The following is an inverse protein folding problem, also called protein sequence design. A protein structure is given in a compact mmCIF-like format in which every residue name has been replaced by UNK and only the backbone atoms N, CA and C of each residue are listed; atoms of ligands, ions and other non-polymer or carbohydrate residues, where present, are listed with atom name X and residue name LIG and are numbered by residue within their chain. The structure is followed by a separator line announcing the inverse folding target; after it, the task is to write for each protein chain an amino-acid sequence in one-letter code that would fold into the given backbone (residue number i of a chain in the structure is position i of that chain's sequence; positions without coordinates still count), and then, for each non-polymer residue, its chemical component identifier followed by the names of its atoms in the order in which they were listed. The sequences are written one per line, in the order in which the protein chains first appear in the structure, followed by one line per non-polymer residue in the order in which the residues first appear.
data_IF_670531253392
#
_entry.id   IF_670531253392
#
_cell.length_a   1.000
_cell.length_b   1.000
_cell.length_c   1.000
_cell.angle_alpha   90.00
_cell.angle_beta   90.00
_cell.angle_gamma   90.00
#
_symmetry.space_group_name_H-M   'P 1'
#
loop_
_entity.id
_entity.type
_entity.pdbx_description
1 polymer ?
#
# COMPACT_ATOMS: atom_id res chain seq x y z
N UNK A 1 8.96 -10.45 -22.04
CA UNK A 1 9.33 -10.51 -20.82
C UNK A 1 8.47 -10.38 -19.65
N UNK A 2 7.96 -10.90 -18.98
CA UNK A 2 7.24 -11.00 -17.69
C UNK A 2 7.17 -9.68 -16.88
N UNK A 3 6.29 -8.85 -16.61
CA UNK A 3 5.86 -7.44 -16.23
C UNK A 3 5.61 -7.14 -15.02
N UNK A 4 6.37 -6.96 -13.81
CA UNK A 4 6.00 -6.66 -12.30
C UNK A 4 6.08 -4.84 -12.35
N UNK A 5 4.69 -4.30 -12.26
CA UNK A 5 4.23 -3.14 -11.84
C UNK A 5 4.00 -2.91 -10.08
N UNK A 6 4.72 -2.59 -9.70
CA UNK A 6 4.95 -2.26 -8.42
C UNK A 6 4.01 -0.75 -7.94
N UNK A 7 3.43 -0.56 -6.50
CA UNK A 7 2.73 0.82 -6.23
C UNK A 7 2.93 1.34 -5.52
N UNK A 8 3.38 2.33 -4.79
CA UNK A 8 4.09 2.53 -3.36
C UNK A 8 4.24 4.17 -3.37
N UNK A 9 3.86 4.09 -2.19
CA UNK A 9 4.21 5.89 -1.89
C UNK A 9 5.20 6.79 -2.13
N UNK A 10 6.37 5.62 -2.39
CA UNK A 10 7.74 6.00 -2.00
C UNK A 10 8.51 4.97 -3.28
N UNK A 11 9.56 5.12 -4.35
CA UNK A 11 10.59 4.58 -5.07
C UNK A 11 12.33 4.43 -3.97
N UNK A 12 12.17 3.53 -3.90
CA UNK A 12 13.82 3.81 -3.52
C UNK A 12 14.16 4.28 -2.26
N UNK A 13 12.80 4.94 -1.52
CA UNK A 13 13.41 6.18 -0.50
C UNK A 13 12.32 5.59 0.82
N UNK A 14 13.38 5.38 2.06
CA UNK A 14 12.20 5.10 3.27
C UNK A 14 12.28 3.71 3.40
N UNK A 15 11.54 3.06 3.88
CA UNK A 15 11.19 1.74 4.28
C UNK A 15 10.54 0.49 3.64
N UNK A 16 9.43 1.02 3.06
CA UNK A 16 8.28 0.74 1.80
C UNK A 16 9.44 0.88 0.75
N UNK A 17 9.51 1.81 0.68
CA UNK A 17 10.39 2.18 -1.07
C UNK A 17 11.80 1.38 -1.52
N UNK A 18 12.10 0.84 -0.59
CA UNK A 18 13.61 0.00 -0.24
C UNK A 18 13.12 -1.37 -0.65
N UNK A 19 12.12 -2.02 0.06
CA UNK A 19 11.67 -2.72 0.19
C UNK A 19 10.76 -2.97 -1.40
N UNK A 20 10.33 -1.99 -1.96
CA UNK A 20 9.90 -1.78 -3.82
C UNK A 20 10.86 -2.12 -4.65
N UNK A 21 12.15 -1.86 -4.30
CA UNK A 21 13.59 -1.61 -5.38
C UNK A 21 13.47 -3.01 -5.04
N UNK A 22 13.91 -3.63 -3.80
CA UNK A 22 14.71 -5.08 -3.67
C UNK A 22 13.76 -6.01 -4.49
N UNK A 23 12.72 -5.90 -4.11
CA UNK A 23 11.83 -6.58 -4.98
C UNK A 23 11.90 -6.57 -6.60
N UNK A 24 12.40 -5.43 -7.06
CA UNK A 24 12.12 -5.17 -8.50
C UNK A 24 13.47 -5.45 -9.04
N UNK A 25 14.47 -5.57 -7.98
CA UNK A 25 16.31 -5.96 -8.45
C UNK A 25 16.04 -7.30 -8.62
N UNK A 26 14.91 -8.26 -7.48
CA UNK A 26 15.18 -9.89 -7.85
C UNK A 26 14.44 -10.29 -9.07
N UNK A 27 13.14 -9.46 -9.22
CA UNK A 27 12.49 -9.71 -10.46
C UNK A 27 13.45 -9.42 -12.04
N UNK A 28 14.26 -8.51 -11.79
CA UNK A 28 15.16 -8.07 -12.79
C UNK A 28 16.03 -9.44 -12.90
N UNK A 29 16.62 -9.61 -12.12
CA UNK A 29 17.28 -10.80 -11.55
C UNK A 29 17.25 -12.03 -12.30
N UNK A 30 15.61 -12.16 -12.65
CA UNK A 30 15.00 -13.64 -13.21
C UNK A 30 14.15 -13.03 -14.43
N UNK A 31 14.72 -11.72 -15.13
CA UNK A 31 14.31 -11.93 -16.45
C UNK A 31 13.20 -10.97 -16.44
N UNK A 32 12.35 -10.51 -15.67
CA UNK A 32 11.09 -9.48 -15.73
C UNK A 32 11.93 -8.21 -15.82
N UNK A 33 10.76 -7.72 -16.55
CA UNK A 33 10.88 -5.79 -16.50
C UNK A 33 9.93 -5.44 -15.20
N UNK A 34 10.77 -4.03 -14.61
CA UNK A 34 10.48 -3.70 -13.50
C UNK A 34 10.06 -2.39 -13.20
N UNK A 35 8.77 -2.07 -12.71
CA UNK A 35 8.20 -0.97 -12.92
C UNK A 35 7.36 -0.06 -11.60
N UNK A 36 8.12 1.02 -10.98
CA UNK A 36 7.76 1.50 -9.97
C UNK A 36 7.05 2.92 -9.88
N UNK A 37 5.37 2.69 -9.61
CA UNK A 37 4.53 4.45 -9.59
C UNK A 37 4.57 4.78 -8.08
N UNK A 38 4.61 5.85 -8.34
CA UNK A 38 5.19 6.36 -7.11
C UNK A 38 4.67 7.76 -6.56
N UNK A 39 4.07 8.49 -5.47
CA UNK A 39 3.48 9.23 -4.70
C UNK A 39 4.22 11.06 -4.84
N UNK A 40 5.30 9.93 -3.77
CA UNK A 40 5.88 11.57 -3.14
C UNK A 40 7.84 11.54 -3.18
N UNK A 41 8.64 11.02 -2.99
CA UNK A 41 9.84 11.23 -3.08
C UNK A 41 10.67 9.58 -4.05
N UNK A 42 11.30 9.61 -4.34
CA UNK A 42 12.29 8.72 -5.39
C UNK A 42 13.74 8.83 -4.91
N UNK A 43 14.39 8.09 -4.71
CA UNK A 43 16.26 8.05 -5.03
C UNK A 43 16.51 6.99 -6.62
N UNK A 44 17.71 7.15 -7.06
CA UNK A 44 17.89 6.42 -8.27
C UNK A 44 17.11 5.02 -8.27
N UNK A 45 16.71 4.22 -9.29
CA UNK A 45 16.20 3.01 -9.16
C UNK A 45 16.77 2.23 -10.87
N UNK A 46 16.58 1.11 -10.93
CA UNK A 46 16.56 0.28 -12.33
C UNK A 46 15.45 0.30 -12.65
N UNK A 47 14.33 -0.28 -11.95
CA UNK A 47 12.88 0.11 -12.11
C UNK A 47 12.67 1.51 -13.52
N UNK A 48 11.74 1.21 -14.06
CA UNK A 48 11.45 2.33 -15.03
C UNK A 48 10.22 3.27 -13.54
N UNK A 49 11.07 4.14 -13.60
CA UNK A 49 9.88 5.06 -12.58
C UNK A 49 8.74 5.63 -12.97
N UNK A 50 7.61 5.94 -12.50
CA UNK A 50 6.74 6.32 -12.90
C UNK A 50 6.20 7.31 -12.11
N UNK A 51 6.08 8.25 -11.97
CA UNK A 51 5.27 9.65 -10.84
C UNK A 51 3.64 9.69 -10.87
N UNK A 52 3.38 9.92 -9.89
CA UNK A 52 1.72 9.66 -9.59
C UNK A 52 1.46 11.18 -9.37
N UNK A 53 0.85 11.82 -9.65
CA UNK A 53 0.20 13.11 -9.59
C UNK A 53 1.74 13.87 -10.06
N UNK A 54 1.35 15.40 -8.80
CA UNK A 54 2.18 16.52 -8.35
C UNK A 54 2.03 16.96 -6.85
N UNK A 55 2.84 17.63 -6.75
CA UNK A 55 2.78 18.27 -5.14
C UNK A 55 1.25 18.92 -4.66
N UNK A 56 1.06 19.14 -5.91
CA UNK A 56 -0.79 20.34 -5.92
C UNK A 56 -1.50 19.06 -5.61
N UNK A 57 -1.62 18.59 -5.88
CA UNK A 57 -2.80 17.03 -6.06
C UNK A 57 -2.58 16.68 -4.42
N UNK A 58 -1.30 16.61 -4.09
CA UNK A 58 -1.09 15.93 -2.68
C UNK A 58 -1.81 16.70 -1.52
N UNK A 59 -1.50 18.02 -1.30
CA UNK A 59 -1.55 19.03 -0.63
C UNK A 59 -3.45 19.30 -1.19
N UNK A 60 -3.82 19.35 -2.23
CA UNK A 60 -5.44 19.20 -2.49
C UNK A 60 -5.45 18.20 -1.05
N UNK A 61 -5.31 17.20 -1.72
CA UNK A 61 -5.61 15.29 -1.01
C UNK A 61 -5.36 15.54 0.50
N UNK A 62 -4.70 16.27 1.29
CA UNK A 62 -3.96 16.06 2.15
C UNK A 62 -4.82 17.35 3.03
N UNK A 63 -5.47 18.32 2.57
CA UNK A 63 -6.87 18.62 2.87
C UNK A 63 -8.16 18.77 2.69
N UNK A 64 -8.47 18.05 2.09
CA UNK A 64 -10.11 16.82 2.15
C UNK A 64 -9.36 16.06 3.21
N UNK A 65 -8.58 15.05 3.09
CA UNK A 65 -8.04 13.94 4.04
C UNK A 65 -8.47 14.43 5.48
N UNK A 66 -7.67 15.94 5.85
CA UNK A 66 -8.05 16.62 7.22
C UNK A 66 -9.72 17.09 7.79
N UNK A 67 -10.39 17.07 6.51
CA UNK A 67 -11.25 17.53 7.06
C UNK A 67 -12.60 16.50 7.12
N UNK A 68 -12.45 15.79 5.72
CA UNK A 68 -13.55 14.70 5.55
C UNK A 68 -13.13 13.42 6.02
N UNK A 69 -11.73 13.11 6.21
CA UNK A 69 -11.36 11.57 6.16
C UNK A 69 -11.84 10.40 5.00
N UNK A 70 -10.92 11.44 3.83
CA UNK A 70 -11.25 10.61 2.61
C UNK A 70 -9.38 10.07 2.11
N UNK A 71 -8.55 9.31 3.19
CA UNK A 71 -7.54 9.22 2.98
C UNK A 71 -7.41 7.90 1.80
N UNK A 72 -6.61 8.33 0.88
CA UNK A 72 -6.67 7.35 -0.83
C UNK A 72 -7.64 7.47 -1.13
N UNK A 73 -8.75 8.65 -1.55
CA UNK A 73 -9.67 8.95 -1.90
C UNK A 73 -10.23 9.94 -3.22
N UNK A 74 -8.82 10.83 -2.88
CA UNK A 74 -8.83 12.01 -4.10
C UNK A 74 -8.00 11.78 -4.87
N UNK A 75 -7.13 12.63 -5.35
CA UNK A 75 -6.40 12.41 -6.24
C UNK A 75 -6.94 11.38 -7.92
N UNK A 76 -7.91 11.82 -8.35
CA UNK A 76 -8.65 11.19 -9.37
C UNK A 76 -7.99 11.26 -10.37
N UNK A 77 -7.17 12.58 -11.02
CA UNK A 77 -6.76 12.68 -12.70
C UNK A 77 -5.72 11.93 -12.42
N UNK A 78 -4.87 12.03 -11.33
CA UNK A 78 -3.20 11.02 -11.32
C UNK A 78 -3.91 9.87 -11.21
N UNK A 79 -4.67 9.22 -10.84
CA UNK A 79 -4.92 8.10 -10.65
C UNK A 79 -5.54 7.55 -12.41
N UNK A 80 -6.36 7.89 -12.54
CA UNK A 80 -6.75 7.68 -14.33
C UNK A 80 -5.75 7.78 -15.28
N UNK A 81 -4.53 8.41 -14.83
CA UNK A 81 -3.34 9.26 -15.53
C UNK A 81 -2.44 7.68 -15.32
N UNK A 82 -2.65 7.17 -14.30
CA UNK A 82 -1.80 5.85 -13.82
C UNK A 82 -2.32 4.75 -14.52
N UNK A 83 -3.64 4.86 -14.33
CA UNK A 83 -4.24 3.24 -14.89
C UNK A 83 -4.47 3.31 -16.37
N UNK A 84 -4.22 4.44 -17.75
CA UNK A 84 -4.13 4.10 -18.57
C UNK A 84 -2.46 3.79 -18.63
N UNK A 85 -1.37 4.34 -17.88
CA UNK A 85 -0.41 3.57 -17.75
C UNK A 85 -0.22 2.03 -17.59
N UNK A 86 -0.95 1.67 -16.52
CA UNK A 86 -1.35 -0.22 -16.23
C UNK A 86 -1.67 -0.67 -17.91
N UNK A 87 -2.51 0.16 -18.57
CA UNK A 87 -3.41 -0.52 -19.72
C UNK A 87 -1.72 -0.50 -20.67
N UNK A 88 -1.53 0.67 -21.04
CA UNK A 88 -0.12 0.62 -21.67
C UNK A 88 1.31 -0.63 -21.20
N UNK A 89 1.42 -0.27 -19.86
CA UNK A 89 2.47 -1.25 -19.78
C UNK A 89 2.44 -3.09 -19.80
N UNK A 90 0.76 -2.86 -19.63
CA UNK A 90 0.01 -4.55 -19.59
C UNK A 90 0.72 -5.44 -18.71
N UNK A 91 0.58 -5.24 -16.86
CA UNK A 91 1.73 -5.81 -16.24
C UNK A 91 1.25 -7.04 -15.84
N UNK A 92 1.42 -8.28 -16.00
CA UNK A 92 1.59 -10.00 -15.51
C UNK A 92 0.76 -9.78 -14.09
N UNK A 93 1.40 -8.64 -13.30
CA UNK A 93 1.65 -8.42 -11.72
C UNK A 93 1.78 -6.60 -11.82
N UNK A 94 0.58 -6.40 -10.74
CA UNK A 94 0.54 -5.11 -10.05
C UNK A 94 0.99 -5.90 -8.32
N UNK A 95 1.51 -5.44 -7.42
CA UNK A 95 2.12 -5.40 -6.59
C UNK A 95 2.00 -3.94 -5.64
N UNK A 96 0.82 -4.00 -5.02
CA UNK A 96 0.23 -2.83 -4.30
C UNK A 96 1.42 -2.52 -2.86
N UNK A 97 2.06 -1.58 -2.26
CA UNK A 97 2.36 -1.45 -1.23
C UNK A 97 1.53 -0.25 -0.19
N UNK A 98 2.23 0.72 0.09
CA UNK A 98 1.25 1.99 0.52
C UNK A 98 0.58 2.26 -0.45
N UNK A 99 -1.00 1.70 -0.30
CA UNK A 99 -1.24 3.10 -1.53
C UNK A 99 -2.91 3.98 -0.94
N UNK A 100 -2.17 4.51 0.32
CA UNK A 100 -2.70 5.79 1.29
C UNK A 100 -1.54 6.70 1.21
N UNK A 101 -1.82 7.63 1.96
CA UNK A 101 -0.78 9.02 1.96
C UNK A 101 -1.19 9.94 0.59
N UNK A 102 -2.25 10.10 0.26
CA UNK A 102 -2.52 11.80 -0.23
C UNK A 102 -1.87 11.69 -2.33
N UNK A 103 -1.54 10.51 -2.42
CA UNK A 103 -1.03 10.04 -3.88
C UNK A 103 -2.41 9.55 -5.11
N UNK A 104 -2.97 8.91 -4.31
CA UNK A 104 -3.82 7.59 -5.07
C UNK A 104 -5.20 7.99 -5.01
N UNK A 105 -6.30 7.16 -5.62
CA UNK A 105 -7.65 7.16 -5.23
C UNK A 105 -7.41 5.14 -5.97
N UNK A 106 -7.44 4.54 -4.24
CA UNK A 106 -7.58 3.44 -4.62
C UNK A 106 -8.93 3.15 -5.01
N UNK A 107 -10.13 3.79 -4.82
CA UNK A 107 -11.55 3.29 -5.16
C UNK A 107 -11.26 3.23 -6.63
N UNK A 108 -10.74 4.24 -7.46
CA UNK A 108 -10.73 3.86 -9.06
C UNK A 108 -9.47 2.99 -9.57
N UNK A 109 -8.51 2.74 -8.73
CA UNK A 109 -7.99 1.64 -8.81
C UNK A 109 -8.39 0.47 -8.79
N UNK A 110 -8.87 0.04 -7.90
CA UNK A 110 -9.24 -1.30 -7.14
C UNK A 110 -11.11 -1.24 -8.10
N UNK A 111 -11.82 -0.73 -8.54
CA UNK A 111 -12.63 -0.82 -9.75
C UNK A 111 -12.51 -0.89 -11.14
N UNK A 112 -10.64 -0.50 -11.21
CA UNK A 112 -10.49 -1.01 -12.47
C UNK A 112 -9.83 -2.83 -12.18
N UNK A 113 -8.84 -2.68 -11.67
CA UNK A 113 -8.49 -4.08 -11.36
C UNK A 113 -9.34 -5.28 -11.10
N UNK A 114 -10.55 -5.02 -10.23
CA UNK A 114 -11.53 -5.45 -10.70
C UNK A 114 -12.28 -6.08 -11.83
N UNK A 115 -12.16 -5.59 -12.33
CA UNK A 115 -12.75 -6.17 -14.50
C UNK A 115 -11.34 -6.45 -14.99
N UNK A 116 -10.06 -6.59 -14.46
CA UNK A 116 -8.97 -7.48 -15.23
C UNK A 116 -8.68 -8.92 -14.61
N UNK A 117 -8.05 -9.22 -15.44
CA UNK A 117 -7.57 -10.38 -14.60
C UNK A 117 -5.83 -10.67 -14.39
N UNK A 118 -5.83 -9.18 -14.29
CA UNK A 118 -3.89 -8.91 -13.62
C UNK A 118 -3.90 -9.48 -12.38
N UNK A 119 -2.75 -10.47 -11.92
CA UNK A 119 -2.26 -11.08 -10.33
C UNK A 119 -2.08 -9.89 -10.06
N UNK A 120 -2.91 -9.38 -8.79
CA UNK A 120 -2.62 -8.41 -7.96
C UNK A 120 -2.11 -8.84 -6.62
N UNK A 121 -1.03 -8.58 -6.10
CA UNK A 121 -0.72 -9.05 -4.62
C UNK A 121 -0.22 -7.92 -3.76
N UNK A 122 -0.59 -7.90 -2.96
CA UNK A 122 -0.75 -6.84 -1.83
C UNK A 122 0.33 -6.70 -0.39
N UNK A 123 1.59 -6.68 -0.40
CA UNK A 123 1.95 -6.23 0.94
C UNK A 123 1.49 -5.29 1.80
N UNK A 124 1.48 -5.77 3.09
CA UNK A 124 0.61 -4.94 3.79
C UNK A 124 1.36 -4.95 5.09
N UNK A 125 1.98 -3.58 5.17
CA UNK A 125 3.27 -2.88 6.42
C UNK A 125 2.47 -2.07 7.32
N UNK A 126 1.11 -1.96 7.67
CA UNK A 126 0.40 -1.48 8.35
C UNK A 126 -0.72 -2.29 8.65
N UNK A 127 -1.94 -1.79 9.20
CA UNK A 127 -3.38 -1.97 9.77
C UNK A 127 -4.59 -1.41 8.41
N UNK A 128 -4.35 -0.42 7.56
CA UNK A 128 -5.19 0.17 6.82
C UNK A 128 -5.88 -0.15 6.22
N UNK A 129 -5.24 -1.27 5.61
CA UNK A 129 -6.29 -2.30 4.65
C UNK A 129 -7.72 -2.51 4.84
N UNK A 130 -7.78 -2.93 6.12
CA UNK A 130 -9.02 -3.38 6.81
C UNK A 130 -9.33 -3.05 7.90
N UNK A 131 -9.17 -1.58 8.14
CA UNK A 131 -10.01 -0.46 8.93
C UNK A 131 -10.65 1.03 8.08
N UNK A 132 -11.67 1.42 8.48
CA UNK A 132 -12.10 2.33 8.62
C UNK A 132 -11.03 4.02 8.21
N UNK A 133 -10.18 4.33 9.52
CA UNK A 133 -9.62 5.26 9.37
C UNK A 133 -8.37 5.09 9.80
N UNK A 134 -7.55 4.21 10.72
CA UNK A 134 -6.31 4.21 11.56
C UNK A 134 -5.58 3.21 10.61
N UNK A 135 -4.43 3.32 11.01
CA UNK A 135 -3.19 2.55 10.51
C UNK A 135 -3.00 1.53 11.85
N UNK A 136 -3.02 1.97 12.68
CA UNK A 136 -2.57 1.10 13.54
C UNK A 136 -3.64 1.38 14.91
N UNK A 137 -4.49 0.25 15.63
CA UNK A 137 -5.66 0.49 16.15
C UNK A 137 -5.22 -0.43 17.80
N UNK A 138 -3.77 -0.87 18.07
CA UNK A 138 -3.25 -1.71 19.30
C UNK A 138 -3.36 -0.39 20.70
N UNK A 139 -2.77 0.50 19.90
CA UNK A 139 -2.66 1.69 21.35
C UNK A 139 -4.01 1.88 21.79
N UNK A 140 -5.29 1.77 21.52
CA UNK A 140 -5.98 1.86 22.41
C UNK A 140 -7.28 0.43 22.14
N UNK A 141 -6.64 -0.82 22.04
CA UNK A 141 -7.26 -1.97 21.69
C UNK A 141 -8.22 -1.91 20.92
N UNK A 142 -8.67 -1.41 19.94
CA UNK A 142 -10.10 -1.49 18.62
C UNK A 142 -10.55 -2.48 18.29
N UNK A 143 -11.20 -3.05 18.79
CA UNK A 143 -11.53 -3.94 17.92
C UNK A 143 -12.76 -3.79 16.82
N UNK A 144 -13.37 -2.94 16.97
CA UNK A 144 -14.65 -2.54 15.53
C UNK A 144 -14.18 -3.16 14.57
N UNK A 145 -13.06 -2.86 13.87
CA UNK A 145 -12.35 -3.62 12.71
C UNK A 145 -12.82 -5.02 12.17
N UNK A 146 -13.35 -5.73 12.86
CA UNK A 146 -13.29 -6.69 13.13
C UNK A 146 -14.92 -7.20 12.18
N UNK A 147 -15.47 -6.15 12.77
CA UNK A 147 -16.99 -6.51 12.33
C UNK A 147 -17.79 -4.94 11.44
N UNK A 148 -16.85 -3.94 11.70
CA UNK A 148 -17.28 -2.64 11.15
C UNK A 148 -16.92 -1.67 11.86
N UNK A 149 -15.91 -0.65 11.52
CA UNK A 149 -15.24 0.55 12.47
C UNK A 149 -16.66 1.90 11.60
N UNK A 150 -16.62 2.01 13.38
CA UNK A 150 -17.47 3.36 13.31
C UNK A 150 -17.28 3.82 14.70
N UNK A 151 -17.69 5.36 15.07
CA UNK A 151 -17.23 6.24 16.34
C UNK A 151 -15.71 6.29 16.47
N UNK A 152 -15.03 6.41 15.42
CA UNK A 152 -13.76 5.59 15.38
C UNK A 152 -13.11 6.51 16.90
N UNK A 153 -12.48 5.49 17.59
CA UNK A 153 -11.49 6.48 19.15
C UNK A 153 -10.44 6.89 18.81
N UNK A 154 -9.91 6.98 17.69
CA UNK A 154 -8.42 7.41 16.42
C UNK A 154 -8.39 8.63 15.60
N UNK A 155 -9.94 8.90 15.39
CA UNK A 155 -10.07 9.93 14.91
C UNK A 155 -9.32 11.21 14.49
N UNK A 156 -9.02 11.94 15.83
CA UNK A 156 -8.08 12.85 16.14
C UNK A 156 -6.76 12.07 16.43
N UNK A 157 -6.04 10.77 16.61
CA UNK A 157 -5.24 10.59 16.10
C UNK A 157 -4.33 10.56 14.52
N UNK A 158 -3.12 10.14 14.33
CA UNK A 158 -2.63 9.82 13.46
C UNK A 158 -3.48 8.75 12.47
N UNK A 159 -4.08 9.08 11.20
CA UNK A 159 -3.89 10.03 10.25
C UNK A 159 -5.11 10.71 10.82
N UNK A 160 -4.93 11.77 11.72
CA UNK A 160 -6.04 13.15 12.64
C UNK A 160 -6.99 13.67 11.33
N UNK A 161 -8.36 13.65 11.71
CA UNK A 161 -9.21 14.52 11.00
C UNK A 161 -10.48 14.91 11.36
N UNK A 162 -11.07 16.03 10.98
CA UNK A 162 -11.85 16.62 11.78
C UNK A 162 -13.68 15.70 11.36
N UNK A 163 -13.68 14.92 10.35
CA UNK A 163 -15.18 14.36 10.18
C UNK A 163 -14.71 12.41 10.31
N UNK A 164 -15.53 11.89 11.16
CA UNK A 164 -15.57 10.42 11.17
C UNK A 164 -16.34 10.04 10.40
N UNK A 165 -15.69 9.38 9.16
CA UNK A 165 -16.04 8.85 7.75
C UNK A 165 -15.64 7.19 8.68
N UNK A 166 -15.13 6.59 9.47
CA UNK A 166 -14.52 5.46 9.20
C UNK A 166 -15.62 4.45 8.94
N UNK A 167 -16.70 4.32 9.16
CA UNK A 167 -17.65 3.62 8.55
C UNK A 167 -18.11 3.41 6.92
N UNK A 168 -18.05 4.31 6.41
CA UNK A 168 -18.33 4.55 5.20
C UNK A 168 -17.19 3.86 3.86
N UNK A 169 -16.03 4.60 4.89
CA UNK A 169 -14.32 3.66 4.40
C UNK A 169 -14.46 2.47 4.94
N UNK A 170 -14.77 2.26 6.04
CA UNK A 170 -14.90 0.62 6.17
C UNK A 170 -15.84 0.01 4.90
N UNK A 171 -16.53 0.11 4.94
CA UNK A 171 -17.58 -0.36 4.19
C UNK A 171 -17.18 -0.49 2.63
N UNK A 172 -17.08 0.77 2.01
CA UNK A 172 -16.20 0.80 0.92
C UNK A 172 -14.84 0.15 0.48
N UNK A 173 -14.00 0.09 1.12
CA UNK A 173 -12.70 -1.07 1.41
C UNK A 173 -13.25 -2.35 1.40
N UNK A 174 -14.13 -2.60 2.10
CA UNK A 174 -14.78 -4.57 2.27
C UNK A 174 -15.43 -4.70 0.70
N UNK A 175 -16.29 -3.74 0.18
CA UNK A 175 -16.53 -4.27 -1.36
C UNK A 175 -15.95 -4.21 -1.91
N UNK A 176 -14.68 -3.29 -2.12
CA UNK A 176 -14.02 -2.84 -3.42
C UNK A 176 -12.89 -4.05 -3.17
N UNK A 177 -12.42 -4.55 -2.00
CA UNK A 177 -11.13 -5.78 -2.06
C UNK A 177 -11.41 -6.91 -1.58
N UNK A 178 -12.86 -7.21 -1.38
CA UNK A 178 -12.97 -8.51 -1.23
C UNK A 178 -13.63 -8.43 -2.73
N UNK A 179 -13.87 -8.03 -3.77
CA UNK A 179 -14.44 -8.31 -5.20
C UNK A 179 -13.33 -8.63 -5.63
N UNK A 180 -12.11 -8.40 -5.42
CA UNK A 180 -10.89 -8.29 -6.53
C UNK A 180 -10.54 -10.12 -6.21
N UNK A 181 -10.81 -10.45 -7.68
CA UNK A 181 -10.84 -12.31 -8.02
C UNK A 181 -9.30 -12.36 -7.53
N UNK A 182 -8.20 -11.70 -8.05
CA UNK A 182 -6.84 -12.50 -8.52
C UNK A 182 -5.85 -12.01 -6.99
N UNK A 183 -6.57 -11.03 -6.00
CA UNK A 183 -5.82 -10.74 -5.31
C UNK A 183 -4.98 -11.69 -4.11
N UNK A 184 -4.20 -11.57 -3.88
CA UNK A 184 -3.60 -12.67 -3.15
C UNK A 184 -2.61 -11.31 -1.96
N UNK A 185 -2.92 -11.34 -0.78
CA UNK A 185 -2.02 -10.74 0.55
C UNK A 185 -0.72 -11.38 0.86
N UNK A 186 0.23 -10.51 1.27
CA UNK A 186 1.42 -10.62 1.74
C UNK A 186 1.37 -10.05 3.02
N UNK A 187 1.97 -10.29 4.14
CA UNK A 187 2.41 -9.69 5.39
C UNK A 187 3.41 -9.94 6.05
N UNK A 188 3.91 -9.20 6.56
CA UNK A 188 5.38 -9.04 6.58
C UNK A 188 5.91 -9.92 8.10
N UNK A 189 4.78 -10.27 8.66
CA UNK A 189 5.14 -11.06 9.78
C UNK A 189 3.62 -11.83 10.30
N UNK A 190 3.90 -12.58 11.29
CA UNK A 190 2.70 -13.59 11.40
C UNK A 190 1.51 -12.85 12.60
N UNK A 191 2.31 -11.82 13.17
CA UNK A 191 1.36 -10.88 14.25
C UNK A 191 0.19 -10.11 12.90
N UNK A 192 0.89 -9.45 11.91
CA UNK A 192 -0.17 -8.63 11.22
C UNK A 192 -0.85 -9.95 10.41
N UNK A 193 -0.41 -10.83 9.96
CA UNK A 193 -1.22 -12.12 9.35
C UNK A 193 -2.44 -12.60 10.30
N UNK A 194 -2.15 -12.41 11.89
CA UNK A 194 -3.07 -12.95 12.27
C UNK A 194 -4.67 -11.95 12.90
N UNK A 195 -4.28 -10.66 12.47
CA UNK A 195 -4.78 -9.31 12.32
C UNK A 195 -6.09 -9.56 10.85
N UNK A 196 -5.35 -9.92 9.71
CA UNK A 196 -6.28 -9.91 8.26
C UNK A 196 -6.63 -11.10 8.54
N UNK A 197 -6.58 -12.39 9.01
CA UNK A 197 -7.38 -13.50 9.51
C UNK A 197 -8.67 -13.36 10.28
N UNK A 198 -8.56 -12.23 11.17
CA UNK A 198 -9.67 -11.80 11.57
C UNK A 198 -10.93 -10.69 11.12
N UNK A 199 -10.37 -10.24 9.78
CA UNK A 199 -10.77 -9.17 9.36
C UNK A 199 -11.70 -9.94 8.01
N UNK A 200 -12.15 -8.59 7.21
CA UNK A 200 -13.19 -9.21 6.26
C UNK A 200 -12.33 -9.46 5.14
N UNK A 201 -10.88 -9.65 5.14
CA UNK A 201 -10.01 -10.26 3.96
C UNK A 201 -9.99 -11.88 4.64
N UNK A 202 -10.53 -12.27 5.84
CA UNK A 202 -10.16 -13.35 6.08
C UNK A 202 -10.22 -14.47 4.32
N UNK A 203 -11.07 -14.22 3.55
CA UNK A 203 -11.03 -15.80 2.53
C UNK A 203 -10.14 -15.30 1.74
N UNK A 204 -9.38 -14.27 1.63
CA UNK A 204 -8.45 -13.90 0.60
C UNK A 204 -7.01 -14.75 0.73
N UNK A 205 -6.78 -15.25 -0.17
CA UNK A 205 -5.03 -16.10 0.03
C UNK A 205 -4.06 -15.43 0.65
N UNK A 206 -3.46 -16.20 1.54
CA UNK A 206 -2.76 -14.62 2.17
C UNK A 206 -1.10 -15.63 2.69
N UNK A 207 -0.43 -14.87 2.52
CA UNK A 207 0.95 -15.47 2.35
C UNK A 207 1.61 -14.57 3.86
N UNK A 208 2.97 -15.13 4.10
CA UNK A 208 3.53 -14.44 5.51
C UNK A 208 4.73 -14.32 4.78
N UNK A 209 5.05 -13.49 4.24
CA UNK A 209 7.24 -12.95 3.76
C UNK A 209 7.71 -12.01 4.58
N UNK A 210 8.62 -12.25 5.49
CA UNK A 210 9.61 -11.60 6.21
C UNK A 210 10.43 -10.52 5.39
N UNK A 211 10.50 -9.25 5.82
CA UNK A 211 11.17 -8.31 4.71
C UNK A 211 12.99 -8.87 5.05
N UNK A 212 12.82 -9.00 3.84
CA UNK A 212 14.86 -8.88 3.86
C UNK A 212 15.51 -7.76 3.86
N UNK A 213 16.09 -8.36 5.06
CA UNK A 213 17.74 -7.20 4.54
C UNK A 213 19.17 -8.00 4.01
N UNK A 214 19.35 -6.48 3.32
CA UNK A 214 21.47 -6.90 3.18
C UNK A 214 21.99 -6.86 3.89
N UNK A 215 22.52 -8.29 3.79
CA UNK A 215 23.41 -8.66 4.78
C UNK A 215 25.19 -8.52 4.57
N UNK A 216 25.33 -7.28 3.65
CA UNK A 216 26.16 -6.48 3.02
C UNK A 216 26.25 -5.27 4.17
N UNK A 217 25.00 -4.73 4.32
CA UNK A 217 24.90 -3.61 4.65
C UNK A 217 25.05 -3.67 6.44
N UNK A 218 24.07 -4.75 6.51
CA UNK A 218 23.49 -4.86 8.01
C UNK A 218 24.41 -6.06 8.55
N UNK A 219 25.59 -6.26 8.64
CA UNK A 219 26.51 -7.07 9.53
C UNK A 219 26.70 -6.50 10.77
N UNK A 220 27.29 -7.60 11.62
CA UNK A 220 28.00 -7.11 12.66
C UNK A 220 28.95 -6.69 12.92
N UNK A 221 29.46 -5.64 13.49
CA UNK A 221 30.70 -4.80 13.56
C UNK A 221 31.83 -5.34 14.51
N UNK A 222 32.50 -6.33 13.86
CA UNK A 222 33.52 -6.06 14.94
C UNK A 222 34.04 -5.40 15.62
N UNK A 223 33.39 -5.05 17.31
CA UNK A 223 34.24 -4.45 18.09
C UNK A 223 35.57 -4.56 18.09
N UNK A 224 36.14 -2.77 17.57
CA UNK A 224 37.61 -3.04 18.11
C UNK A 224 37.68 -2.52 19.39
N UNK A 225 38.46 -3.60 20.21
CA UNK A 225 38.96 -3.46 20.92
C UNK A 225 40.28 -2.94 21.07
N UNK A 226 39.67 -1.43 21.49
CA UNK A 226 41.09 -0.82 21.38
C UNK A 226 39.96 0.55 22.51
N UNK A 227 40.14 0.55 23.67
CA UNK A 227 40.50 1.58 24.30
C UNK A 227 41.30 0.84 25.71
#
# INVERSE_FOLDING_TARGET
MPKLLQINITANWGSTGKIAEQIGLCAMAHGWESFVAYGRWSNPSLSYLIKVGNKLDMYMHYGEQKIRDNEGLCSRGATKRLIRQIEEINPDVVQLHNIHDHYLNYRLLFEYLNKTDIKVVWTFHDCWAFTGHCFHFVTKDCMKWKTGCYDCPLVHDYPNTLMDRSRKNYELKKSLFTANRTLTIVTCSEWLSSFVRESFLKEKRLEVIHNGIDFHTFCPQKKSRNA
#
